data_IF_599295371445
#
_entry.id   IF_599295371445
#
_cell.length_a   1.000
_cell.length_b   1.000
_cell.length_c   1.000
_cell.angle_alpha   90.00
_cell.angle_beta   90.00
_cell.angle_gamma   90.00
#
_symmetry.space_group_name_H-M   'P 1'
#
loop_
_entity.id
_entity.type
_entity.pdbx_description
1 polymer ?
#
# COMPACT_ATOMS: atom_id res chain seq x y z
N UNK A 1 -6.01 0.85 1.45
CA UNK A 1 -7.52 0.44 1.82
C UNK A 1 -7.92 -1.20 0.72
N UNK A 2 -7.17 -1.27 -0.32
CA UNK A 2 -7.49 -2.67 -0.67
C UNK A 2 -6.82 -3.87 0.07
N UNK A 3 -5.79 -3.27 0.99
CA UNK A 3 -5.83 -4.61 1.63
C UNK A 3 -6.46 -5.06 2.90
N UNK A 4 -7.99 -4.19 3.19
CA UNK A 4 -9.02 -4.17 4.69
C UNK A 4 -9.58 -5.31 3.93
N UNK A 5 -10.05 -5.00 2.49
CA UNK A 5 -10.86 -6.08 1.67
C UNK A 5 -10.21 -7.40 1.33
N UNK A 6 -8.60 -7.18 1.25
CA UNK A 6 -8.63 -8.95 1.05
C UNK A 6 -8.15 -9.54 2.58
N UNK A 7 -8.23 -8.77 3.63
CA UNK A 7 -8.56 -9.57 4.92
C UNK A 7 -9.28 -9.86 5.51
N UNK A 8 -10.72 -9.02 5.22
CA UNK A 8 -11.91 -9.40 5.67
C UNK A 8 -12.30 -10.44 4.58
N UNK A 9 -11.92 -10.75 3.52
CA UNK A 9 -12.44 -11.72 2.66
C UNK A 9 -13.59 -11.38 1.33
N UNK A 10 -13.71 -9.57 1.90
CA UNK A 10 -14.90 -9.02 1.22
C UNK A 10 -14.27 -9.00 -0.56
N UNK A 11 -15.19 -9.41 -1.42
CA UNK A 11 -15.16 -8.73 -2.96
C UNK A 11 -14.98 -7.39 -2.93
N UNK A 12 -13.50 -6.77 -4.14
CA UNK A 12 -13.71 -5.67 -4.05
C UNK A 12 -14.40 -4.93 -4.72
N UNK A 13 -15.79 -5.87 -5.69
CA UNK A 13 -16.18 -5.13 -5.90
C UNK A 13 -18.05 -4.81 -5.01
N UNK A 14 -17.96 -4.91 -4.33
CA UNK A 14 -18.95 -5.07 -2.74
C UNK A 14 -18.71 -3.27 -2.74
N UNK A 15 -17.70 -2.48 -2.58
CA UNK A 15 -17.17 -1.43 -2.36
C UNK A 15 -17.56 -0.28 -2.46
N UNK A 16 -18.66 -0.47 -3.48
CA UNK A 16 -19.69 0.42 -4.44
C UNK A 16 -20.90 0.01 -3.26
N UNK A 17 -21.02 -1.01 -2.38
CA UNK A 17 -22.38 -1.31 -2.00
C UNK A 17 -22.38 -1.33 -0.44
N UNK A 18 -20.77 -1.62 -0.37
CA UNK A 18 -21.42 -1.40 1.65
C UNK A 18 -20.23 -0.24 2.25
N UNK A 19 -19.39 0.15 0.70
CA UNK A 19 -18.72 1.32 1.43
C UNK A 19 -17.50 0.72 2.35
N UNK A 20 -16.55 1.88 3.14
CA UNK A 20 -15.96 1.49 4.55
C UNK A 20 -17.07 1.94 5.37
N UNK A 21 -17.99 1.93 5.24
CA UNK A 21 -18.65 2.62 6.61
C UNK A 21 -19.32 1.84 7.15
N UNK A 22 -19.94 0.49 6.63
CA UNK A 22 -20.65 -0.57 6.88
C UNK A 22 -19.23 -1.66 7.31
N UNK A 23 -17.97 -1.72 7.53
CA UNK A 23 -17.05 -2.75 7.90
C UNK A 23 -17.06 -3.12 9.43
N UNK A 24 -17.07 -1.58 9.87
CA UNK A 24 -17.28 -2.15 11.78
C UNK A 24 -18.66 -3.22 12.05
N UNK A 25 -19.75 -2.61 11.72
CA UNK A 25 -20.91 -3.33 11.77
C UNK A 25 -20.61 -4.84 11.12
N UNK A 26 -20.42 -5.01 10.04
CA UNK A 26 -20.39 -6.65 9.73
C UNK A 26 -19.34 -7.43 10.41
N UNK A 27 -17.86 -6.58 10.42
CA UNK A 27 -17.10 -7.59 11.20
C UNK A 27 -17.94 -7.68 13.44
N UNK A 28 -18.29 -6.98 13.83
CA UNK A 28 -18.56 -6.87 14.88
C UNK A 28 -19.91 -8.06 14.87
N UNK A 29 -20.84 -8.35 14.36
CA UNK A 29 -22.14 -9.45 13.77
C UNK A 29 -21.33 -10.75 13.20
N UNK A 30 -20.33 -11.03 12.69
CA UNK A 30 -19.76 -12.12 12.29
C UNK A 30 -18.78 -12.45 13.39
N UNK A 31 -17.94 -11.91 14.27
CA UNK A 31 -16.74 -12.07 14.72
C UNK A 31 -17.00 -11.80 16.15
N UNK A 32 -17.92 -10.64 17.18
CA UNK A 32 -18.00 -10.14 18.05
C UNK A 32 -16.82 -8.94 18.10
N UNK A 33 -15.90 -8.89 17.50
CA UNK A 33 -14.80 -8.04 17.19
C UNK A 33 -15.08 -6.28 17.04
N UNK A 34 -15.65 -5.99 18.30
CA UNK A 34 -15.85 -3.85 17.97
C UNK A 34 -15.05 -3.29 17.49
N UNK A 35 -14.33 -2.53 16.36
CA UNK A 35 -13.27 -2.39 15.92
C UNK A 35 -14.53 -0.97 14.98
N UNK A 36 -13.48 0.22 15.27
CA UNK A 36 -13.74 1.52 14.67
C UNK A 36 -13.22 1.73 12.88
N UNK A 37 -13.33 2.57 12.34
CA UNK A 37 -13.05 2.23 10.84
C UNK A 37 -11.39 2.79 11.24
N UNK A 38 -10.52 3.70 11.87
CA UNK A 38 -9.30 4.12 12.04
C UNK A 38 -8.38 2.75 12.35
N UNK A 39 -9.02 1.74 13.64
CA UNK A 39 -8.84 0.31 13.14
C UNK A 39 -8.71 -0.18 12.16
N UNK A 40 -9.71 -0.29 11.58
CA UNK A 40 -9.73 -1.62 10.37
C UNK A 40 -8.67 -0.88 9.59
N UNK A 41 -8.50 0.43 8.84
CA UNK A 41 -7.53 0.98 8.09
C UNK A 41 -6.14 0.61 8.74
N UNK A 42 -5.88 1.02 10.00
CA UNK A 42 -3.99 0.95 10.62
C UNK A 42 -3.89 -0.77 10.63
N UNK A 43 -5.19 -1.98 10.20
CA UNK A 43 -4.75 -3.46 10.23
C UNK A 43 -4.59 -3.14 8.73
N UNK A 44 -4.82 -2.72 7.46
CA UNK A 44 -5.10 -3.08 6.23
C UNK A 44 -3.53 -2.06 5.87
N UNK A 45 -2.91 -1.28 6.75
CA UNK A 45 -1.55 0.11 6.68
C UNK A 45 -0.67 -1.64 7.36
N UNK A 46 -0.87 -2.24 8.31
CA UNK A 46 -0.14 -2.95 9.07
C UNK A 46 0.17 -4.37 7.96
N UNK A 47 -0.80 -5.36 7.42
CA UNK A 47 -0.75 -6.17 6.55
C UNK A 47 0.04 -5.79 5.18
N UNK A 48 -0.19 -4.44 4.73
CA UNK A 48 0.68 -3.76 3.66
C UNK A 48 2.09 -3.91 3.89
N UNK A 49 2.15 -3.06 5.26
CA UNK A 49 3.59 -3.08 5.63
C UNK A 49 4.37 -3.91 5.74
N UNK A 50 4.03 -5.52 6.64
CA UNK A 50 4.31 -6.97 6.38
C UNK A 50 4.68 -7.21 5.40
N UNK A 51 3.82 -7.43 4.11
CA UNK A 51 4.25 -8.06 3.12
C UNK A 51 5.55 -7.06 2.09
N UNK A 52 5.19 -5.47 2.01
CA UNK A 52 6.42 -4.84 2.14
C UNK A 52 7.98 -5.27 2.74
N UNK A 53 7.81 -5.29 3.87
CA UNK A 53 8.94 -5.72 4.66
C UNK A 53 9.59 -7.08 4.18
N UNK A 54 8.70 -8.36 4.24
CA UNK A 54 9.31 -9.44 3.72
C UNK A 54 9.61 -9.33 2.36
N UNK A 55 9.20 -8.84 1.18
CA UNK A 55 9.90 -8.16 -0.31
C UNK A 55 10.93 -7.95 -0.21
N UNK A 56 11.38 -6.81 1.00
CA UNK A 56 12.54 -5.61 1.30
C UNK A 56 13.43 -6.90 1.97
N UNK A 57 13.57 -7.74 2.76
CA UNK A 57 14.10 -8.90 2.95
C UNK A 57 14.69 -9.39 2.20
N UNK A 58 13.74 -10.04 1.14
CA UNK A 58 14.20 -10.66 0.09
C UNK A 58 14.48 -9.98 -1.22
N UNK A 59 15.20 -8.57 -1.15
CA UNK A 59 16.31 -8.40 -1.88
C UNK A 59 14.88 -6.90 -2.97
N UNK A 60 13.60 -7.01 -2.88
CA UNK A 60 13.05 -6.01 -3.13
C UNK A 60 13.58 -4.74 -2.93
N UNK A 61 13.35 -4.03 -3.57
CA UNK A 61 13.95 -2.26 -3.20
C UNK A 61 13.51 -1.36 -3.86
N UNK A 62 13.34 0.00 -4.18
CA UNK A 62 13.08 1.52 -4.94
C UNK A 62 13.33 0.86 -6.46
N UNK A 63 14.44 0.12 -7.19
CA UNK A 63 14.67 -0.27 -8.05
C UNK A 63 13.70 -1.08 -9.13
N UNK A 64 12.90 -1.54 -8.24
CA UNK A 64 11.77 -2.65 -8.74
C UNK A 64 10.38 -2.14 -8.82
N UNK A 65 10.08 -1.19 -8.33
CA UNK A 65 9.27 0.09 -8.05
C UNK A 65 9.03 0.70 -9.41
N UNK A 66 9.22 0.17 -10.63
CA UNK A 66 9.01 0.81 -11.88
C UNK A 66 7.77 0.60 -12.22
N UNK A 67 7.44 1.21 -13.94
CA UNK A 67 6.59 1.03 -14.81
C UNK A 67 7.22 -0.25 -15.68
N UNK A 68 6.68 -0.45 -16.60
CA UNK A 68 7.09 -1.23 -18.03
C UNK A 68 7.79 0.38 -18.95
N UNK A 69 8.52 -0.10 -19.63
CA UNK A 69 9.15 0.70 -20.77
C UNK A 69 8.15 1.61 -21.75
N UNK A 70 7.72 1.30 -21.85
CA UNK A 70 6.12 1.65 -22.93
C UNK A 70 5.57 2.74 -22.19
N UNK A 71 5.26 2.52 -21.01
CA UNK A 71 4.56 3.91 -19.80
C UNK A 71 5.45 4.97 -19.97
N UNK A 72 6.87 4.45 -19.74
CA UNK A 72 7.73 5.62 -19.20
C UNK A 72 8.24 6.71 -20.49
N UNK A 73 8.29 5.86 -21.84
CA UNK A 73 9.04 6.63 -23.05
C UNK A 73 8.02 6.69 -24.33
N UNK A 74 6.66 6.22 -24.03
CA UNK A 74 6.08 6.11 -25.45
C UNK A 74 4.92 6.96 -25.00
N UNK A 75 4.41 8.27 -25.37
CA UNK A 75 3.22 8.81 -25.26
C UNK A 75 2.03 8.13 -26.15
N UNK A 76 1.09 8.48 -25.39
CA UNK A 76 -0.19 7.76 -25.94
C UNK A 76 -0.22 8.50 -27.29
N UNK A 77 -0.39 7.54 -28.51
CA UNK A 77 -0.62 8.15 -30.00
C UNK A 77 -1.93 8.56 -30.26
N UNK A 78 -2.65 8.75 -29.39
CA UNK A 78 -4.15 9.44 -30.04
C UNK A 78 -4.72 9.38 -29.14
N UNK A 79 -6.08 9.99 -29.25
CA UNK A 79 -7.53 10.46 -28.06
C UNK A 79 -7.45 11.53 -26.93
N UNK A 80 -8.21 11.31 -26.37
CA UNK A 80 -8.22 11.97 -24.98
C UNK A 80 -7.26 12.26 -24.46
N UNK A 81 -6.29 11.72 -24.20
CA UNK A 81 -5.02 11.37 -23.37
C UNK A 81 -3.30 11.40 -24.41
N UNK A 82 -4.05 11.95 -25.89
CA UNK A 82 -2.89 11.98 -26.34
C UNK A 82 -1.69 12.26 -26.00
N UNK A 83 -0.11 12.04 -26.07
CA UNK A 83 0.89 12.67 -25.65
C UNK A 83 1.11 12.42 -24.22
N UNK A 84 0.34 11.46 -23.46
CA UNK A 84 0.43 12.12 -22.19
C UNK A 84 1.58 10.31 -22.19
N UNK A 85 2.05 10.55 -20.61
CA UNK A 85 3.35 9.29 -20.34
C UNK A 85 3.30 9.82 -19.41
N UNK A 86 4.02 8.85 -18.24
CA UNK A 86 4.73 9.12 -17.12
C UNK A 86 6.15 9.03 -17.21
N UNK A 87 6.49 10.52 -17.44
CA UNK A 87 8.08 10.30 -17.73
C UNK A 87 8.62 9.43 -16.61
N UNK A 88 10.11 9.39 -16.54
CA UNK A 88 10.69 9.12 -15.69
C UNK A 88 10.79 9.70 -14.93
N UNK A 89 11.66 10.48 -14.48
CA UNK A 89 11.67 11.56 -13.48
C UNK A 89 9.97 11.99 -12.84
N UNK A 90 9.08 12.71 -13.48
CA UNK A 90 7.89 12.17 -12.62
C UNK A 90 7.46 11.04 -11.70
N UNK A 91 8.21 9.91 -12.23
CA UNK A 91 7.59 8.25 -11.82
C UNK A 91 9.00 9.05 -10.31
N UNK A 92 9.97 8.85 -10.71
CA UNK A 92 10.96 8.97 -9.26
C UNK A 92 10.33 10.48 -8.10
N UNK A 93 9.78 11.48 -8.75
CA UNK A 93 9.51 12.54 -7.88
C UNK A 93 7.86 12.02 -7.01
N UNK A 94 7.20 11.08 -7.96
CA UNK A 94 5.97 9.94 -7.02
C UNK A 94 6.31 9.06 -6.21
N UNK A 95 7.39 8.63 -6.40
CA UNK A 95 8.05 7.59 -5.63
C UNK A 95 8.44 8.02 -4.32
N UNK A 96 8.71 9.70 -4.08
CA UNK A 96 9.60 10.07 -2.99
C UNK A 96 8.36 10.39 -2.32
N UNK A 97 7.42 10.98 -2.42
CA UNK A 97 6.11 11.46 -2.18
C UNK A 97 5.70 10.18 -1.57
N UNK A 98 5.98 9.02 -2.38
CA UNK A 98 4.63 7.98 -2.14
C UNK A 98 5.12 7.09 -0.70
N UNK A 99 6.79 7.26 -0.79
CA UNK A 99 7.33 6.71 0.90
C UNK A 99 7.41 7.38 1.46
N UNK A 100 7.46 9.05 1.51
CA UNK A 100 7.04 9.60 2.52
C UNK A 100 6.31 9.52 2.78
N UNK A 101 4.98 9.21 2.40
CA UNK A 101 3.14 9.18 2.96
C UNK A 101 2.98 7.91 3.85
N UNK A 102 4.19 7.26 3.03
CA UNK A 102 4.14 5.70 3.73
C UNK A 102 5.12 6.11 5.13
N UNK A 103 5.76 6.35 5.16
CA UNK A 103 6.81 6.47 6.67
C UNK A 103 7.88 5.53 5.89
N UNK A 104 8.51 5.37 4.99
CA UNK A 104 9.28 4.69 4.33
C UNK A 104 10.66 5.48 4.05
N UNK A 105 12.05 4.33 3.74
CA UNK A 105 13.15 5.06 3.39
C UNK A 105 13.25 5.42 1.80
N UNK A 106 14.09 6.32 1.52
CA UNK A 106 14.36 6.62 -0.09
C UNK A 106 14.05 5.28 -0.71
N UNK A 107 15.02 4.27 0.28
CA UNK A 107 15.16 3.21 -1.43
C UNK A 107 13.67 1.98 -1.17
N UNK A 108 12.86 2.12 -0.67
CA UNK A 108 11.32 1.96 -0.23
C UNK A 108 10.98 0.52 0.74
N UNK A 109 12.57 1.17 1.96
CA UNK A 109 11.80 0.15 2.94
C UNK A 109 11.19 0.75 4.20
N UNK A 110 10.40 -0.29 4.39
CA UNK A 110 9.07 0.43 5.63
C UNK A 110 10.17 0.97 7.08
N UNK A 111 10.30 1.75 7.07
CA UNK A 111 11.60 2.63 8.72
C UNK A 111 10.97 1.61 10.33
N UNK A 112 12.03 1.72 10.99
CA UNK A 112 11.34 1.12 12.04
C UNK A 112 10.74 1.85 13.16
N UNK A 113 10.79 2.77 13.00
CA UNK A 113 9.54 3.99 13.21
C UNK A 113 8.04 3.67 12.99
N UNK A 114 7.88 3.29 12.05
CA UNK A 114 6.84 3.10 11.03
C UNK A 114 6.52 1.40 11.42
N UNK A 115 7.29 0.96 11.17
CA UNK A 115 6.80 -0.83 12.01
C UNK A 115 6.45 -0.84 13.47
N UNK A 116 7.18 -0.45 14.33
CA UNK A 116 6.70 -0.11 15.52
C UNK A 116 5.68 0.59 16.12
N UNK A 117 4.98 1.84 15.07
CA UNK A 117 3.47 2.27 15.11
C UNK A 117 2.59 1.25 14.54
N UNK A 118 2.71 0.19 14.28
CA UNK A 118 1.88 -0.65 13.61
C UNK A 118 2.06 -2.17 14.28
N UNK A 119 2.78 -1.88 15.72
CA UNK A 119 2.82 -2.94 16.58
C UNK A 119 3.20 -4.47 15.79
N UNK A 120 4.24 -3.92 15.14
CA UNK A 120 5.66 -5.01 14.36
C UNK A 120 6.95 -5.15 14.65
N UNK A 121 6.91 -4.97 15.82
CA UNK A 121 8.71 -4.80 16.62
C UNK A 121 9.36 -6.01 16.04
N UNK A 122 8.66 -7.04 15.75
CA UNK A 122 9.77 -8.22 15.61
C UNK A 122 9.82 -8.28 14.21
N UNK A 123 9.78 -7.70 13.43
CA UNK A 123 9.64 -7.24 11.95
C UNK A 123 10.86 -6.08 11.98
N UNK A 124 10.94 -5.28 12.78
CA UNK A 124 11.43 -4.30 12.95
C UNK A 124 12.92 -4.13 13.73
N UNK A 125 13.14 -5.46 14.35
CA UNK A 125 14.42 -6.07 15.02
C UNK A 125 15.22 -6.73 13.99
N UNK A 126 14.31 -7.90 13.61
CA UNK A 126 15.08 -9.04 12.70
C UNK A 126 15.84 -8.23 11.17
N UNK A 127 15.89 -7.37 10.96
CA UNK A 127 16.70 -6.31 9.67
C UNK A 127 15.38 -6.04 9.06
N UNK A 128 14.20 -6.42 8.56
CA UNK A 128 13.65 -6.27 7.33
C UNK A 128 12.63 -4.44 7.22
N UNK A 129 13.75 -3.37 7.80
CA UNK A 129 13.88 -2.02 8.07
C UNK A 129 15.63 -1.51 8.22
#
# INVERSE_FOLDING_TARGET
LMQLYDTVGACKFSRHMFFLEGFPDMIYYATGFDMDHAQLLTIGERAYNIARAFNAREGFSRKDDTLPWRLLHEPIPKGISEGSHVSPRELEHMLDEYYQARGWSMDGIPTKVKLISLDLDDIAEDGGA
#
